data_IF_705648824782
#
_entry.id   IF_705648824782
#
_cell.length_a   1.000
_cell.length_b   1.000
_cell.length_c   1.000
_cell.angle_alpha   90.00
_cell.angle_beta   90.00
_cell.angle_gamma   90.00
#
_symmetry.space_group_name_H-M   'P 1'
#
loop_
_entity.id
_entity.type
_entity.pdbx_description
1 polymer ?
#
# COMPACT_ATOMS: atom_id res chain seq x y z
N UNK A 1 -9.70 -35.26 -2.45
CA UNK A 1 -8.45 -36.72 -2.01
C UNK A 1 -8.44 -36.66 -0.77
N UNK A 2 -7.75 -38.24 -0.65
CA UNK A 2 -7.82 -38.70 0.85
C UNK A 2 -6.65 -38.97 1.44
N UNK A 3 -6.04 -37.93 2.57
CA UNK A 3 -4.88 -38.20 2.88
C UNK A 3 -4.31 -40.22 2.90
N UNK A 4 -3.34 -40.62 2.82
CA UNK A 4 -2.94 -41.79 2.67
C UNK A 4 -2.43 -42.14 4.47
N UNK A 5 -3.16 -42.68 5.16
CA UNK A 5 -2.90 -43.25 6.66
C UNK A 5 -1.62 -44.22 6.68
N UNK A 6 -0.78 -43.86 8.07
CA UNK A 6 0.40 -44.12 8.23
C UNK A 6 0.62 -45.66 8.05
N UNK A 7 1.06 -46.17 7.51
CA UNK A 7 1.83 -47.60 7.76
C UNK A 7 2.14 -48.16 9.24
N UNK A 8 2.29 -49.25 9.67
CA UNK A 8 2.26 -49.35 10.79
C UNK A 8 3.91 -49.06 11.42
N UNK A 9 4.64 -49.35 10.45
CA UNK A 9 5.81 -49.16 11.00
C UNK A 9 6.47 -47.65 10.73
N UNK A 10 5.92 -46.96 10.05
CA UNK A 10 5.62 -45.20 10.17
C UNK A 10 5.54 -44.83 11.37
N UNK A 11 4.44 -45.36 11.84
CA UNK A 11 3.76 -45.00 12.81
C UNK A 11 4.98 -45.32 13.90
N UNK A 12 5.42 -46.28 13.91
CA UNK A 12 6.51 -46.77 15.15
C UNK A 12 7.54 -45.95 14.87
N UNK A 13 7.87 -45.54 14.21
CA UNK A 13 9.14 -44.83 13.30
C UNK A 13 9.40 -43.08 14.45
N UNK A 14 8.19 -42.58 13.81
CA UNK A 14 7.36 -41.34 14.02
C UNK A 14 7.33 -40.95 16.04
N UNK A 15 6.52 -42.72 16.56
CA UNK A 15 6.46 -42.44 17.96
C UNK A 15 8.03 -42.39 18.63
N UNK A 16 8.88 -43.33 17.77
CA UNK A 16 10.18 -43.63 18.35
C UNK A 16 11.61 -42.28 18.08
N UNK A 17 11.26 -41.58 16.65
CA UNK A 17 11.42 -40.11 16.71
C UNK A 17 11.31 -38.69 17.63
N UNK A 18 9.82 -38.85 18.11
CA UNK A 18 9.04 -37.83 18.83
C UNK A 18 9.65 -38.41 20.56
N UNK A 19 9.68 -39.64 20.87
CA UNK A 19 10.43 -39.85 22.09
C UNK A 19 12.22 -39.69 22.15
N UNK A 20 12.74 -39.59 21.54
CA UNK A 20 13.71 -39.36 20.77
C UNK A 20 13.88 -37.61 21.18
N UNK A 21 13.44 -36.98 20.78
CA UNK A 21 12.91 -35.20 20.74
C UNK A 21 12.97 -35.20 22.28
N UNK A 22 12.01 -35.44 22.71
CA UNK A 22 11.77 -35.34 24.24
C UNK A 22 12.84 -35.74 25.21
N UNK A 23 13.40 -37.00 24.89
CA UNK A 23 14.19 -37.34 25.83
C UNK A 23 15.88 -36.41 25.48
N UNK A 24 16.21 -35.85 24.68
CA UNK A 24 17.28 -34.84 24.10
C UNK A 24 16.56 -33.66 24.98
N UNK A 25 15.30 -32.93 25.07
CA UNK A 25 14.73 -31.81 25.43
C UNK A 25 14.85 -31.70 26.45
N UNK A 26 14.76 -32.77 27.45
CA UNK A 26 14.62 -32.97 29.29
C UNK A 26 15.95 -32.88 29.30
N UNK A 27 17.05 -33.33 28.68
CA UNK A 27 18.30 -33.44 29.13
C UNK A 27 19.05 -32.25 29.23
N UNK A 28 18.41 -31.15 27.97
CA UNK A 28 19.30 -30.07 27.82
C UNK A 28 18.57 -28.34 28.04
N UNK A 29 17.39 -28.95 28.72
CA UNK A 29 16.31 -27.71 29.28
C UNK A 29 16.87 -26.92 30.18
N UNK A 30 17.44 -27.27 31.06
CA UNK A 30 18.39 -26.34 32.08
C UNK A 30 19.84 -25.97 31.47
N UNK A 31 20.40 -26.36 30.51
CA UNK A 31 21.25 -25.74 29.71
C UNK A 31 21.74 -23.89 29.60
N UNK A 32 22.19 -23.72 29.79
CA UNK A 32 22.68 -22.10 29.52
C UNK A 32 23.18 -22.29 27.72
N UNK A 33 23.74 -23.04 27.55
CA UNK A 33 24.25 -23.35 25.97
C UNK A 33 23.90 -24.52 25.45
N UNK A 34 23.49 -24.82 24.52
CA UNK A 34 23.13 -25.93 23.80
C UNK A 34 24.26 -26.64 22.84
N UNK A 35 25.30 -28.16 22.83
CA UNK A 35 25.94 -28.18 21.97
C UNK A 35 25.76 -27.83 20.73
N UNK A 36 26.40 -27.90 19.55
CA UNK A 36 26.08 -27.33 17.85
C UNK A 36 25.75 -29.14 17.68
N UNK A 37 26.30 -30.32 18.28
CA UNK A 37 25.98 -31.96 18.04
C UNK A 37 24.42 -31.90 18.40
N UNK A 38 23.87 -31.22 19.12
CA UNK A 38 22.51 -31.77 19.69
C UNK A 38 21.53 -30.60 19.32
N UNK A 39 22.05 -29.32 18.72
CA UNK A 39 21.13 -28.63 17.85
C UNK A 39 20.96 -28.77 16.48
N UNK A 40 21.98 -29.36 15.81
CA UNK A 40 21.93 -30.22 14.79
C UNK A 40 20.88 -31.40 14.90
N UNK A 41 21.20 -32.68 15.95
CA UNK A 41 20.33 -33.68 16.56
C UNK A 41 18.66 -33.55 16.52
N UNK A 42 18.51 -32.37 16.92
CA UNK A 42 16.89 -31.84 16.75
C UNK A 42 16.16 -31.09 15.61
N UNK A 43 17.30 -30.43 14.94
CA UNK A 43 17.16 -30.40 13.67
C UNK A 43 17.22 -31.42 12.45
N UNK A 44 17.63 -32.37 12.59
CA UNK A 44 17.51 -33.91 12.19
C UNK A 44 16.46 -34.75 12.45
N UNK A 45 15.60 -34.28 13.86
CA UNK A 45 15.10 -35.29 14.10
C UNK A 45 13.58 -34.38 13.51
N UNK A 46 13.44 -33.36 14.10
CA UNK A 46 12.24 -32.39 13.05
C UNK A 46 12.05 -32.75 12.14
N UNK A 47 12.93 -32.34 11.35
CA UNK A 47 13.08 -32.70 9.63
C UNK A 47 12.42 -34.38 8.80
N UNK A 48 13.19 -35.16 9.85
CA UNK A 48 12.35 -36.63 9.71
C UNK A 48 10.83 -37.04 10.07
N UNK A 49 10.22 -36.10 11.28
CA UNK A 49 9.22 -36.02 11.74
C UNK A 49 8.45 -35.11 10.43
N UNK A 50 9.27 -34.34 10.08
CA UNK A 50 8.04 -33.08 9.00
C UNK A 50 7.64 -34.04 7.78
N UNK A 51 8.93 -34.98 7.48
CA UNK A 51 8.45 -36.30 6.18
C UNK A 51 7.55 -37.03 6.04
N UNK A 52 7.88 -37.61 7.75
CA UNK A 52 7.01 -38.66 7.75
C UNK A 52 5.38 -38.16 7.33
N UNK A 53 5.30 -36.85 8.41
CA UNK A 53 3.69 -36.06 8.26
C UNK A 53 3.24 -35.87 7.10
N UNK A 54 3.81 -35.60 5.97
CA UNK A 54 3.68 -34.87 4.80
C UNK A 54 3.54 -36.18 3.95
N UNK A 55 1.89 -36.18 4.10
CA UNK A 55 1.66 -37.28 3.54
C UNK A 55 1.33 -37.39 2.12
N UNK A 56 1.41 -38.50 1.02
CA UNK A 56 0.93 -37.82 -0.55
C UNK A 56 -0.89 -38.49 -0.38
N UNK A 57 -1.64 -37.64 -1.17
CA UNK A 57 -3.02 -37.21 -0.91
C UNK A 57 -3.41 -38.27 -1.86
N UNK A 58 -4.41 -39.33 -1.66
CA UNK A 58 -4.68 -40.48 -2.97
C UNK A 58 -6.40 -39.78 -3.24
N UNK A 59 -6.14 -39.32 -4.81
CA UNK A 59 -7.81 -39.17 -5.62
C UNK A 59 -8.55 -40.29 -6.04
N UNK A 60 -9.62 -40.07 -6.23
CA UNK A 60 -10.71 -40.57 -7.34
C UNK A 60 -10.01 -41.01 -8.86
N UNK A 61 -10.03 -41.94 -9.34
CA UNK A 61 -9.92 -42.42 -11.43
C UNK A 61 -10.60 -41.53 -11.68
N UNK A 62 -11.70 -41.33 -10.91
CA UNK A 62 -12.85 -40.29 -11.82
C UNK A 62 -12.21 -38.62 -11.49
N UNK A 63 -12.05 -38.57 -10.72
CA UNK A 63 -11.37 -37.14 -10.66
C UNK A 63 -10.17 -36.74 -11.56
N UNK A 64 -9.47 -38.11 -11.26
CA UNK A 64 -8.10 -37.85 -11.93
C UNK A 64 -8.27 -37.36 -13.29
N UNK A 65 -9.12 -37.89 -14.13
CA UNK A 65 -9.60 -38.01 -15.08
C UNK A 65 -9.63 -36.44 -15.98
N UNK A 66 -10.32 -35.61 -14.71
CA UNK A 66 -10.45 -34.39 -15.01
C UNK A 66 -9.99 -33.45 -14.46
N UNK A 67 -9.39 -33.49 -13.32
CA UNK A 67 -8.76 -32.64 -12.48
C UNK A 67 -7.19 -32.57 -13.29
N UNK A 68 -6.49 -30.95 -13.08
CA UNK A 68 -5.39 -30.91 -13.63
C UNK A 68 -4.64 -30.83 -12.56
N UNK A 69 -3.16 -30.93 -12.56
CA UNK A 69 -2.17 -30.17 -11.43
C UNK A 69 -1.62 -28.76 -11.62
N UNK A 70 -1.50 -28.36 -10.49
CA UNK A 70 -0.86 -27.35 -10.75
C UNK A 70 0.09 -27.16 -9.91
N UNK A 71 1.51 -26.77 -10.77
CA UNK A 71 3.05 -27.17 -10.42
C UNK A 71 3.39 -25.50 -10.37
N UNK A 72 3.75 -25.21 -8.58
CA UNK A 72 4.26 -24.19 -8.37
C UNK A 72 5.81 -24.58 -7.65
N UNK A 73 6.59 -23.55 -7.92
CA UNK A 73 7.89 -23.59 -7.04
C UNK A 73 7.94 -22.72 -5.57
N UNK A 74 8.30 -23.16 -4.73
CA UNK A 74 8.57 -22.44 -3.66
C UNK A 74 9.54 -21.89 -3.52
N UNK A 75 9.79 -20.93 -2.28
CA UNK A 75 10.55 -19.72 -2.46
C UNK A 75 11.80 -19.92 -1.97
N UNK A 76 11.96 -21.52 -1.94
CA UNK A 76 13.52 -21.95 -1.88
C UNK A 76 14.04 -22.92 -2.71
N UNK A 77 13.22 -22.90 -4.29
CA UNK A 77 13.52 -23.45 -5.26
C UNK A 77 13.14 -25.43 -5.27
N UNK A 78 11.98 -25.30 -4.51
CA UNK A 78 11.78 -26.98 -3.89
C UNK A 78 10.51 -26.87 -5.24
N UNK A 79 10.06 -28.02 -6.11
CA UNK A 79 8.80 -27.60 -6.40
C UNK A 79 7.88 -28.40 -5.72
N UNK A 80 6.84 -27.87 -5.57
CA UNK A 80 5.30 -27.40 -5.27
C UNK A 80 4.39 -28.16 -6.08
N UNK A 81 3.32 -29.50 -5.66
CA UNK A 81 2.82 -29.93 -6.27
C UNK A 81 1.29 -30.04 -6.07
N UNK A 82 0.76 -29.54 -6.37
CA UNK A 82 -0.87 -29.37 -5.94
C UNK A 82 -1.55 -30.15 -7.01
N UNK A 83 -2.38 -31.12 -6.37
CA UNK A 83 -3.28 -31.70 -7.54
C UNK A 83 -4.99 -32.01 -7.34
N UNK A 84 -5.48 -31.67 -7.96
CA UNK A 84 -7.32 -31.87 -7.71
C UNK A 84 -7.94 -30.67 -8.72
N UNK A 85 -7.27 -29.53 -9.34
CA UNK A 85 -7.79 -28.23 -9.88
C UNK A 85 -8.46 -28.92 -11.15
N UNK A 86 -9.49 -28.61 -11.23
CA UNK A 86 -10.80 -28.84 -12.14
C UNK A 86 -10.70 -27.24 -12.86
N UNK A 87 -10.88 -27.26 -14.06
CA UNK A 87 -11.05 -25.86 -14.86
C UNK A 87 -12.88 -26.24 -14.93
N UNK A 88 -13.20 -24.29 -14.94
CA UNK A 88 -14.34 -24.22 -14.57
C UNK A 88 -15.23 -25.02 -15.81
N UNK A 89 -14.75 -24.71 -16.76
CA UNK A 89 -15.75 -25.93 -18.31
C UNK A 89 -15.42 -27.13 -18.04
N UNK A 90 -14.69 -28.03 -17.06
CA UNK A 90 -15.22 -29.42 -17.07
C UNK A 90 -15.44 -29.73 -15.93
N UNK A 91 -15.47 -28.47 -14.67
CA UNK A 91 -17.29 -28.75 -13.38
C UNK A 91 -18.09 -29.20 -13.51
N UNK A 92 -18.57 -31.10 -13.46
CA UNK A 92 -19.32 -31.27 -13.46
C UNK A 92 -20.57 -30.39 -12.88
N UNK A 93 -22.04 -30.63 -14.10
CA UNK A 93 -22.95 -29.81 -13.66
C UNK A 93 -23.73 -30.12 -11.76
N UNK A 94 -23.61 -29.22 -10.67
CA UNK A 94 -23.99 -29.34 -9.59
C UNK A 94 -25.56 -29.75 -9.81
N UNK A 95 -26.21 -31.08 -9.33
CA UNK A 95 -27.53 -31.47 -8.50
C UNK A 95 -28.28 -30.42 -8.13
N UNK A 96 -29.04 -29.38 -8.64
CA UNK A 96 -29.86 -28.68 -8.04
C UNK A 96 -30.49 -29.17 -6.91
N UNK A 97 -30.24 -28.78 -5.30
CA UNK A 97 -31.19 -28.48 -4.32
C UNK A 97 -32.24 -26.94 -4.95
N UNK A 98 -33.50 -27.61 -4.62
CA UNK A 98 -34.36 -26.17 -4.96
C UNK A 98 -34.19 -25.61 -3.66
N UNK A 99 -34.27 -24.21 -3.92
CA UNK A 99 -35.58 -23.32 -3.96
C UNK A 99 -36.06 -22.04 -4.43
N UNK A 100 -36.80 -22.17 -5.15
CA UNK A 100 -37.47 -21.05 -5.80
C UNK A 100 -37.10 -19.66 -4.85
N UNK A 101 -37.52 -18.29 -5.40
CA UNK A 101 -37.65 -17.34 -7.01
C UNK A 101 -37.35 -16.18 -6.33
N UNK A 102 -37.99 -15.27 -7.31
CA UNK A 102 -37.08 -14.34 -8.70
C UNK A 102 -36.85 -12.98 -8.22
N UNK A 103 -36.53 -12.44 -9.61
CA UNK A 103 -36.13 -10.72 -9.64
C UNK A 103 -35.34 -9.72 -9.46
N UNK A 104 -34.75 -9.42 -10.93
CA UNK A 104 -34.88 -8.90 -12.22
C UNK A 104 -33.78 -8.65 -12.59
N UNK A 105 -34.15 -9.27 -14.01
CA UNK A 105 -33.57 -8.32 -15.43
C UNK A 105 -31.75 -7.53 -15.47
N UNK A 106 -31.02 -8.62 -16.05
CA UNK A 106 -30.66 -7.93 -17.23
C UNK A 106 -30.09 -6.26 -17.58
N UNK A 107 -29.27 -6.16 -17.46
CA UNK A 107 -28.22 -4.98 -18.16
C UNK A 107 -26.90 -5.11 -18.55
N UNK A 108 -26.26 -5.75 -19.75
CA UNK A 108 -25.21 -5.81 -20.32
C UNK A 108 -24.42 -4.43 -19.92
N UNK A 109 -22.97 -5.05 -19.51
CA UNK A 109 -22.23 -3.94 -19.66
C UNK A 109 -21.10 -4.19 -20.15
N UNK A 110 -21.35 -3.29 -21.85
CA UNK A 110 -20.09 -3.12 -22.59
C UNK A 110 -18.82 -2.56 -22.28
N UNK A 111 -17.76 -3.51 -22.40
CA UNK A 111 -16.59 -3.14 -22.72
C UNK A 111 -15.96 -1.71 -22.91
N UNK A 112 -16.22 -0.66 -21.78
CA UNK A 112 -15.49 0.71 -22.23
C UNK A 112 -14.91 1.17 -21.42
N UNK A 113 -13.42 1.85 -21.49
CA UNK A 113 -12.62 2.08 -20.38
C UNK A 113 -13.25 2.73 -18.83
N UNK A 114 -12.45 1.78 -18.19
CA UNK A 114 -12.49 2.54 -16.67
C UNK A 114 -11.70 3.74 -16.81
N UNK A 115 -11.97 5.05 -16.99
CA UNK A 115 -11.54 6.39 -16.75
C UNK A 115 -12.02 6.14 -14.71
N UNK A 116 -10.58 5.90 -14.53
CA UNK A 116 -10.36 5.70 -13.25
C UNK A 116 -10.44 7.52 -12.64
N UNK A 117 -11.23 8.14 -12.42
CA UNK A 117 -12.01 9.49 -11.36
C UNK A 117 -11.03 8.90 -10.00
N UNK A 118 -10.62 10.08 -9.32
CA UNK A 118 -11.01 9.82 -8.06
C UNK A 118 -12.44 9.50 -7.53
N UNK A 119 -12.88 8.61 -7.07
CA UNK A 119 -13.90 8.24 -6.99
C UNK A 119 -14.00 8.47 -5.42
N UNK A 120 -14.72 9.86 -5.16
CA UNK A 120 -15.15 10.46 -4.28
C UNK A 120 -16.42 10.13 -3.41
N UNK A 121 -16.51 8.71 -2.99
CA UNK A 121 -17.46 8.26 -2.20
C UNK A 121 -18.46 9.22 -1.16
N UNK A 122 -19.56 10.00 -1.74
CA UNK A 122 -20.32 10.26 -0.36
C UNK A 122 -20.89 9.41 0.23
N UNK A 123 -20.96 9.13 1.42
CA UNK A 123 -21.51 8.47 2.70
C UNK A 123 -20.98 7.90 4.06
N UNK A 124 -20.83 9.08 4.74
CA UNK A 124 -20.01 8.25 6.17
C UNK A 124 -20.94 9.75 7.30
N UNK A 125 -21.86 8.62 7.79
CA UNK A 125 -22.51 9.28 8.88
C UNK A 125 -21.55 9.68 10.60
N UNK A 126 -21.20 10.76 10.96
CA UNK A 126 -20.34 11.12 12.50
C UNK A 126 -20.79 9.50 13.32
N UNK A 127 -19.72 8.98 13.53
CA UNK A 127 -19.59 8.36 14.12
C UNK A 127 -19.75 8.75 16.00
N UNK A 128 -20.95 8.58 16.74
CA UNK A 128 -20.84 9.23 17.71
C UNK A 128 -19.52 8.77 19.12
N UNK A 129 -18.90 9.06 19.27
CA UNK A 129 -17.62 8.78 20.54
C UNK A 129 -18.58 9.08 21.61
N UNK A 130 -18.71 7.62 22.64
CA UNK A 130 -19.71 7.82 23.69
C UNK A 130 -18.35 8.15 24.81
N UNK A 131 -18.61 9.67 25.61
CA UNK A 131 -17.89 10.22 26.42
C UNK A 131 -17.73 8.89 27.60
N UNK A 132 -16.77 8.33 27.81
CA UNK A 132 -16.08 7.41 28.63
C UNK A 132 -15.08 8.45 29.56
N UNK A 133 -14.62 9.01 30.91
CA UNK A 133 -14.04 10.03 31.40
C UNK A 133 -13.02 8.70 31.77
N UNK A 134 -12.19 8.20 31.32
CA UNK A 134 -10.46 8.12 31.54
C UNK A 134 -9.85 8.82 31.25
N UNK A 135 -8.56 8.82 32.29
CA UNK A 135 -7.70 9.98 32.60
C UNK A 135 -6.90 9.91 31.58
N UNK A 136 -7.16 9.43 30.01
CA UNK A 136 -6.03 8.71 29.36
C UNK A 136 -6.34 9.45 27.85
N UNK A 137 -5.20 9.95 27.44
CA UNK A 137 -5.56 10.28 26.06
C UNK A 137 -5.48 9.17 25.27
N UNK A 138 -6.62 8.74 24.72
CA UNK A 138 -7.56 7.10 24.11
C UNK A 138 -6.86 8.09 22.01
N UNK A 139 -5.93 6.53 21.87
CA UNK A 139 -6.05 6.38 20.20
C UNK A 139 -6.74 7.53 19.85
N UNK A 140 -6.64 7.43 18.33
CA UNK A 140 -7.00 8.35 17.27
C UNK A 140 -8.52 6.78 16.51
N UNK A 141 -9.50 7.18 16.51
CA UNK A 141 -10.38 6.21 16.43
C UNK A 141 -10.11 5.64 14.75
N UNK A 142 -9.67 4.64 14.31
CA UNK A 142 -9.19 4.04 13.05
C UNK A 142 -10.34 4.96 12.23
N UNK A 143 -11.83 4.80 12.03
CA UNK A 143 -11.93 5.62 11.09
C UNK A 143 -11.66 7.22 10.24
N UNK A 144 -11.08 7.73 11.86
CA UNK A 144 -10.72 9.35 11.77
C UNK A 144 -8.96 8.99 10.68
N UNK A 145 -8.21 7.95 11.44
CA UNK A 145 -7.09 7.81 10.99
C UNK A 145 -6.66 7.50 9.07
N UNK A 146 -8.18 6.45 8.78
CA UNK A 146 -8.44 6.33 7.56
C UNK A 146 -8.50 7.84 6.51
N UNK A 147 -9.43 8.90 6.85
CA UNK A 147 -10.21 9.92 6.55
C UNK A 147 -8.87 10.94 6.53
N UNK A 148 -8.06 10.90 7.64
CA UNK A 148 -7.00 12.19 7.64
C UNK A 148 -5.60 11.41 6.58
N UNK A 149 -5.47 10.38 6.36
CA UNK A 149 -4.82 9.43 5.74
C UNK A 149 -4.90 9.76 4.06
N UNK A 150 -6.24 9.93 3.68
CA UNK A 150 -6.82 10.15 2.28
C UNK A 150 -6.74 11.50 2.33
N UNK A 151 -6.92 12.31 3.17
CA UNK A 151 -6.77 13.98 2.94
C UNK A 151 -5.41 14.09 2.60
N UNK A 152 -4.46 13.42 3.26
CA UNK A 152 -2.67 13.44 2.94
C UNK A 152 -2.42 12.78 1.90
N UNK A 153 -3.10 11.42 1.62
CA UNK A 153 -2.62 11.37 0.02
C UNK A 153 -3.34 11.95 -0.82
N UNK A 154 -4.39 12.64 -0.90
CA UNK A 154 -4.54 13.61 -2.06
C UNK A 154 -3.98 14.75 -2.25
N UNK A 155 -3.46 15.45 -0.73
CA UNK A 155 -2.79 16.59 -1.16
C UNK A 155 -1.49 16.23 -1.81
N UNK A 156 -0.68 15.03 -1.07
CA UNK A 156 0.39 14.57 -1.88
C UNK A 156 0.75 14.41 -3.68
N UNK A 157 -0.48 13.63 -3.83
CA UNK A 157 -0.71 13.49 -5.35
C UNK A 157 -1.11 14.99 -5.84
N UNK A 158 -1.50 16.03 -5.50
CA UNK A 158 -1.69 16.75 -5.78
C UNK A 158 -0.38 17.88 -5.76
N UNK A 159 0.62 17.60 -5.36
CA UNK A 159 1.63 18.78 -5.00
C UNK A 159 2.80 17.59 -5.59
N UNK A 160 2.43 16.27 -5.85
CA UNK A 160 3.67 15.55 -6.33
C UNK A 160 3.46 15.93 -8.04
N UNK A 161 2.09 15.85 -8.59
CA UNK A 161 1.87 16.07 -9.95
C UNK A 161 2.42 17.57 -10.17
N UNK A 162 2.59 18.29 -9.82
CA UNK A 162 3.51 19.85 -10.10
C UNK A 162 4.63 19.98 -9.97
N UNK A 163 5.45 18.23 -9.80
CA UNK A 163 6.82 18.38 -9.78
C UNK A 163 7.57 17.46 -10.32
N UNK A 164 7.07 17.59 -11.87
CA UNK A 164 8.14 16.09 -12.83
C UNK A 164 9.00 15.77 -12.25
N UNK A 165 10.19 16.25 -11.76
CA UNK A 165 11.29 16.12 -11.91
C UNK A 165 11.48 15.14 -10.33
N UNK A 166 10.53 15.14 -9.17
CA UNK A 166 10.45 14.08 -8.16
C UNK A 166 9.61 13.06 -8.62
N UNK A 167 8.29 13.56 -9.74
CA UNK A 167 7.46 12.15 -9.91
C UNK A 167 8.29 11.44 -10.94
N UNK A 168 9.54 11.86 -12.08
CA UNK A 168 10.52 10.93 -12.48
C UNK A 168 11.04 9.81 -11.63
N UNK A 169 11.78 10.70 -10.63
CA UNK A 169 12.54 10.05 -9.37
C UNK A 169 11.81 8.86 -8.92
N UNK A 170 10.88 9.15 -8.38
CA UNK A 170 9.61 8.32 -7.79
C UNK A 170 9.68 7.08 -8.51
N UNK A 171 8.95 7.12 -9.66
CA UNK A 171 8.93 6.14 -10.97
C UNK A 171 10.06 5.32 -10.99
N UNK A 172 11.31 6.01 -11.34
CA UNK A 172 12.32 5.15 -11.05
C UNK A 172 12.66 4.58 -10.04
N UNK A 173 12.75 5.16 -9.04
CA UNK A 173 13.20 4.40 -7.74
C UNK A 173 12.36 3.13 -7.56
N UNK A 174 10.99 3.08 -7.87
CA UNK A 174 9.93 2.07 -8.35
C UNK A 174 10.65 0.93 -9.36
N UNK A 175 10.71 1.08 -10.16
CA UNK A 175 11.48 0.52 -11.58
C UNK A 175 13.00 -0.38 -10.64
N UNK A 176 13.87 0.58 -10.34
CA UNK A 176 14.97 0.12 -9.62
C UNK A 176 15.15 -0.40 -8.61
N UNK A 177 13.61 -0.72 -7.55
CA UNK A 177 13.57 -1.49 -6.49
C UNK A 177 12.62 -2.81 -6.84
N UNK A 178 12.26 -2.29 -8.27
CA UNK A 178 11.62 -3.84 -8.36
C UNK A 178 12.29 -4.81 -9.30
N UNK A 179 13.66 -4.16 -10.02
CA UNK A 179 14.79 -4.74 -11.16
C UNK A 179 15.46 -5.16 -10.25
N UNK A 180 16.19 -4.41 -9.19
CA UNK A 180 17.37 -4.74 -8.60
C UNK A 180 16.95 -5.36 -7.04
N UNK A 181 15.97 -5.25 -6.75
CA UNK A 181 16.02 -5.79 -5.04
C UNK A 181 15.51 -6.97 -5.36
N UNK A 182 16.53 -8.07 -4.84
CA UNK A 182 16.54 -9.71 -4.95
C UNK A 182 15.53 -10.16 -4.04
N UNK A 183 14.50 -9.17 -3.01
CA UNK A 183 13.48 -10.04 -2.36
C UNK A 183 12.44 -9.20 -3.41
N UNK A 184 11.70 -10.38 -3.58
CA UNK A 184 10.19 -9.98 -4.35
C UNK A 184 10.19 -9.16 -5.57
N UNK A 185 10.50 -10.21 -6.59
CA UNK A 185 10.32 -9.26 -8.10
C UNK A 185 9.26 -10.47 -8.66
N UNK A 186 8.21 -11.20 -8.25
CA UNK A 186 6.92 -11.94 -9.13
C UNK A 186 6.72 -11.44 -10.34
N UNK A 187 6.49 -11.88 -11.82
CA UNK A 187 5.97 -11.47 -12.85
C UNK A 187 6.69 -10.14 -13.46
N UNK A 188 7.56 -10.43 -14.65
CA UNK A 188 8.48 -9.47 -15.18
C UNK A 188 7.65 -9.64 -16.56
N UNK A 189 7.09 -8.77 -17.53
CA UNK A 189 7.29 -7.57 -18.59
C UNK A 189 7.08 -6.06 -18.63
N UNK A 190 7.45 -5.91 -17.84
CA UNK A 190 6.58 -4.23 -17.14
C UNK A 190 5.33 -4.31 -17.20
N UNK A 191 4.98 -4.35 -15.66
CA UNK A 191 3.52 -3.26 -15.23
C UNK A 191 3.69 -2.42 -14.53
N UNK A 192 3.88 -1.27 -15.36
CA UNK A 192 3.38 0.27 -14.67
C UNK A 192 2.05 0.20 -14.27
N UNK A 193 1.32 -0.14 -13.38
CA UNK A 193 0.19 -0.26 -12.88
C UNK A 193 0.15 1.50 -12.29
N UNK A 194 -0.25 2.66 -12.65
CA UNK A 194 -0.82 3.32 -11.94
C UNK A 194 -2.62 3.08 -11.75
N UNK A 195 -2.39 2.62 -10.66
CA UNK A 195 -3.51 2.05 -9.86
C UNK A 195 -3.46 3.04 -9.01
N UNK A 196 -4.74 3.99 -9.66
CA UNK A 196 -5.52 4.84 -8.72
C UNK A 196 -6.04 4.41 -7.73
N UNK A 197 -5.14 5.06 -6.61
CA UNK A 197 -5.99 4.60 -5.38
C UNK A 197 -7.40 4.87 -5.10
N UNK A 198 -8.40 4.27 -4.66
CA UNK A 198 -9.36 4.64 -4.34
C UNK A 198 -9.51 4.58 -2.82
N UNK A 199 -10.57 6.09 -2.40
CA UNK A 199 -10.88 5.92 -0.64
C UNK A 199 -11.75 5.86 -0.25
N UNK A 200 -11.58 4.43 0.37
CA UNK A 200 -12.93 4.53 0.54
C UNK A 200 -13.92 4.78 1.51
N UNK A 201 -13.11 5.79 2.41
CA UNK A 201 -13.73 6.06 3.05
C UNK A 201 -13.05 7.68 3.51
N UNK A 202 -14.05 9.01 3.46
CA UNK A 202 -13.30 10.19 3.10
C UNK A 202 -14.19 11.04 4.25
N UNK A 203 -13.30 12.34 4.02
CA UNK A 203 -13.90 13.41 5.48
C UNK A 203 -14.85 14.02 4.31
N UNK A 204 -15.74 14.95 5.00
CA UNK A 204 -16.87 15.77 4.08
C UNK A 204 -16.54 16.84 3.59
N UNK A 205 -16.50 17.04 2.50
CA UNK A 205 -15.54 18.36 2.29
C UNK A 205 -14.35 17.63 1.33
N UNK A 206 -14.02 16.38 1.41
CA UNK A 206 -12.77 16.11 0.55
C UNK A 206 -12.61 16.52 -1.21
N UNK A 207 -14.08 16.97 -1.80
CA UNK A 207 -13.90 16.65 -2.79
C UNK A 207 -14.06 18.53 -3.33
N UNK A 208 -14.20 19.10 -2.26
CA UNK A 208 -14.57 20.56 -2.43
C UNK A 208 -13.05 21.22 -2.54
N UNK A 209 -11.97 20.40 -1.66
CA UNK A 209 -10.77 21.30 -1.27
C UNK A 209 -10.07 21.83 -2.43
N UNK A 210 -9.19 22.59 -2.67
CA UNK A 210 -8.08 23.40 -3.34
C UNK A 210 -7.25 21.80 -4.02
N UNK A 211 -7.16 21.39 -3.83
CA UNK A 211 -5.90 20.37 -4.44
C UNK A 211 -7.01 19.21 -4.64
N UNK A 212 -8.40 18.78 -4.50
CA UNK A 212 -9.11 17.86 -5.38
C UNK A 212 -9.23 18.58 -6.59
N UNK A 213 -9.86 20.09 -6.55
CA UNK A 213 -10.14 20.67 -7.55
C UNK A 213 -9.43 20.83 -8.48
N UNK A 214 -7.92 21.01 -8.00
CA UNK A 214 -6.51 21.33 -8.86
C UNK A 214 -6.25 20.19 -9.99
N UNK A 215 -6.51 18.73 -8.98
CA UNK A 215 -5.90 17.35 -9.83
C UNK A 215 -7.47 17.57 -10.98
N UNK A 216 -8.93 17.93 -10.66
CA UNK A 216 -9.70 17.41 -11.40
C UNK A 216 -9.32 18.63 -12.87
N UNK A 217 -9.21 20.12 -12.34
CA UNK A 217 -9.02 20.94 -13.54
C UNK A 217 -7.53 20.36 -14.37
N UNK A 218 -6.93 19.92 -13.58
CA UNK A 218 -5.66 19.43 -14.84
C UNK A 218 -5.90 18.24 -15.68
N UNK A 219 -7.19 17.32 -14.69
CA UNK A 219 -7.15 15.73 -15.77
C UNK A 219 -8.11 16.16 -17.33
N UNK A 220 -9.03 17.27 -17.05
CA UNK A 220 -10.04 17.45 -17.83
C UNK A 220 -9.34 18.43 -18.78
N UNK A 221 -8.15 19.09 -18.58
CA UNK A 221 -7.26 19.90 -19.43
C UNK A 221 -6.35 18.71 -20.06
N UNK A 222 -6.02 17.79 -19.78
CA UNK A 222 -5.40 16.71 -20.50
C UNK A 222 -6.33 15.94 -21.19
N UNK A 223 -7.57 15.68 -20.88
CA UNK A 223 -8.79 14.88 -21.20
C UNK A 223 -8.90 15.37 -23.04
N UNK A 224 -9.11 16.76 -22.78
CA UNK A 224 -9.54 17.44 -24.08
C UNK A 224 -8.02 17.64 -25.00
N UNK A 225 -6.94 17.62 -24.30
CA UNK A 225 -6.08 17.23 -25.59
C UNK A 225 -5.42 16.11 -26.18
N UNK A 226 -5.58 15.29 -25.37
CA UNK A 226 -5.61 13.63 -25.36
C UNK A 226 -6.46 13.12 -26.74
N UNK A 227 -6.24 12.29 -27.00
CA UNK A 227 -6.95 11.60 -28.87
C UNK A 227 -7.92 10.89 -27.85
N UNK A 228 -9.11 10.59 -28.27
CA UNK A 228 -10.27 9.43 -28.31
C UNK A 228 -9.66 8.04 -27.94
N UNK A 229 -9.38 8.27 -29.41
CA UNK A 229 -8.98 6.73 -29.90
C UNK A 229 -7.48 6.26 -29.47
N UNK A 230 -7.59 4.97 -28.94
CA UNK A 230 -6.25 4.72 -28.27
C UNK A 230 -5.02 4.35 -29.22
N UNK A 231 -5.81 4.05 -30.64
CA UNK A 231 -4.91 3.67 -31.88
C UNK A 231 -3.74 5.19 -32.15
N UNK A 232 -4.38 6.41 -31.80
CA UNK A 232 -3.63 7.68 -32.02
C UNK A 232 -2.97 7.90 -31.15
N UNK A 233 -3.45 7.87 -29.46
CA UNK A 233 -2.46 7.65 -28.54
C UNK A 233 -0.86 8.23 -28.59
N UNK A 234 -0.56 7.52 -29.44
CA UNK A 234 1.08 6.97 -29.39
C UNK A 234 1.70 8.36 -30.10
N UNK A 235 1.33 9.11 -31.54
CA UNK A 235 1.75 9.93 -32.20
C UNK A 235 0.81 11.01 -31.31
N UNK A 236 -0.28 10.97 -30.51
CA UNK A 236 -0.28 12.45 -29.86
C UNK A 236 0.68 12.59 -28.77
N UNK A 237 0.69 11.75 -27.84
CA UNK A 237 2.25 11.88 -26.90
C UNK A 237 3.44 11.93 -27.83
N UNK A 238 3.53 11.44 -28.63
CA UNK A 238 5.09 12.06 -29.41
C UNK A 238 5.21 13.54 -29.93
N UNK A 239 4.25 13.95 -30.46
CA UNK A 239 4.12 15.20 -30.81
C UNK A 239 3.41 16.28 -29.74
N UNK A 240 3.64 16.01 -28.27
CA UNK A 240 4.02 17.06 -27.58
C UNK A 240 5.82 17.23 -27.12
N UNK A 241 5.51 18.82 -26.50
CA UNK A 241 6.70 18.95 -25.79
C UNK A 241 7.47 17.89 -24.64
N UNK A 242 8.81 17.79 -24.53
CA UNK A 242 9.31 17.00 -23.51
C UNK A 242 8.83 17.42 -22.21
N UNK A 243 8.65 19.18 -21.99
CA UNK A 243 7.86 19.53 -21.13
C UNK A 243 6.43 19.08 -20.73
N UNK A 244 5.71 19.07 -21.28
CA UNK A 244 3.98 18.54 -21.79
C UNK A 244 4.29 16.85 -21.62
N UNK A 245 5.19 16.47 -22.24
CA UNK A 245 4.88 14.72 -21.88
C UNK A 245 5.43 14.59 -20.35
N UNK A 246 6.26 15.33 -19.72
CA UNK A 246 6.77 15.13 -18.41
C UNK A 246 5.63 15.59 -17.19
N UNK A 247 5.17 16.71 -17.33
CA UNK A 247 3.86 17.40 -16.85
C UNK A 247 2.85 16.10 -17.04
N UNK A 248 2.29 15.49 -18.07
CA UNK A 248 1.50 14.33 -18.20
C UNK A 248 1.88 13.66 -17.72
N UNK A 249 3.15 13.00 -17.78
CA UNK A 249 4.45 11.58 -16.77
C UNK A 249 3.81 11.96 -15.47
N UNK A 250 3.77 13.45 -14.63
CA UNK A 250 3.38 13.35 -13.10
C UNK A 250 2.29 13.94 -12.70
N UNK A 251 1.43 13.66 -13.66
CA UNK A 251 -0.27 13.82 -13.50
C UNK A 251 -0.47 12.13 -12.91
N UNK A 252 -0.12 11.78 -14.20
CA UNK A 252 -0.37 9.96 -14.29
C UNK A 252 -0.24 9.38 -13.17
N UNK A 253 1.64 9.49 -13.01
CA UNK A 253 2.17 8.98 -11.96
C UNK A 253 1.69 8.97 -10.69
N UNK A 254 1.04 10.57 -10.48
CA UNK A 254 0.36 11.08 -8.83
C UNK A 254 -0.48 9.43 -8.57
N UNK A 255 -1.62 9.31 -9.63
CA UNK A 255 -2.50 8.24 -8.96
C UNK A 255 -1.88 6.98 -9.00
N UNK A 256 -0.85 6.78 -8.67
CA UNK A 256 0.20 5.84 -8.07
C UNK A 256 0.45 5.96 -6.64
N UNK A 257 0.18 7.30 -5.84
CA UNK A 257 0.40 7.28 -4.88
C UNK A 257 -0.01 7.41 -3.86
N UNK A 258 -0.06 6.60 -2.87
CA UNK A 258 -1.28 5.45 -1.70
C UNK A 258 -0.44 6.43 -0.36
N UNK A 259 -0.54 6.95 0.21
CA UNK A 259 -0.05 7.28 1.72
C UNK A 259 -1.46 7.12 2.83
N UNK A 260 -2.93 5.95 2.14
CA UNK A 260 -3.49 5.57 2.92
C UNK A 260 -3.42 4.72 4.01
N UNK A 261 -4.26 4.65 5.02
CA UNK A 261 -3.99 4.13 6.35
C UNK A 261 -5.08 2.91 5.93
N UNK A 262 -4.80 1.66 6.47
CA UNK A 262 -5.89 0.30 6.13
C UNK A 262 -5.45 -0.15 7.52
N UNK A 263 -6.41 -0.75 7.98
CA UNK A 263 -6.42 -1.62 8.86
C UNK A 263 -6.80 -3.31 8.36
N UNK A 264 -5.10 -3.38 9.00
CA UNK A 264 -5.12 -5.18 8.10
C UNK A 264 -6.10 -5.95 8.99
N UNK A 265 -6.76 -7.42 8.56
CA UNK A 265 -7.70 -7.98 9.19
C UNK A 265 -6.94 -8.85 9.59
N UNK A 266 -7.50 -9.25 10.90
CA UNK A 266 -7.13 -10.48 11.78
C UNK A 266 -7.17 -11.74 11.28
N UNK A 267 -7.90 -12.09 10.69
CA UNK A 267 -8.08 -13.59 10.20
C UNK A 267 -7.79 -13.40 8.40
N UNK A 268 -6.68 -12.80 8.06
CA UNK A 268 -6.21 -13.10 6.92
C UNK A 268 -6.52 -13.55 5.42
N UNK A 269 -7.59 -12.99 5.32
CA UNK A 269 -8.62 -12.79 4.11
C UNK A 269 -8.16 -11.14 3.80
N UNK A 270 -7.62 -10.63 4.18
CA UNK A 270 -7.68 -9.33 3.13
C UNK A 270 -5.75 -9.35 3.15
N UNK A 271 -5.99 -8.35 1.70
CA UNK A 271 -4.57 -8.32 0.91
C UNK A 271 -3.33 -7.48 1.51
N UNK A 272 -3.19 -7.26 2.66
CA UNK A 272 -1.97 -6.52 2.99
C UNK A 272 -1.87 -6.95 4.93
N UNK A 273 -0.61 -6.90 5.30
CA UNK A 273 -0.07 -6.93 7.10
C UNK A 273 -0.21 -5.80 7.59
N UNK A 274 -0.26 -5.77 8.72
CA UNK A 274 0.31 -4.19 9.67
C UNK A 274 1.74 -3.79 8.92
N UNK A 275 2.22 -4.76 8.80
CA UNK A 275 3.95 -4.47 8.56
C UNK A 275 3.82 -4.10 7.08
N UNK A 276 3.21 -4.49 5.67
CA UNK A 276 2.82 -3.40 4.90
C UNK A 276 2.18 -2.02 4.64
N UNK A 277 1.12 -1.84 5.31
CA UNK A 277 0.89 -0.71 5.65
C UNK A 277 1.47 0.29 6.31
N UNK A 278 2.38 -0.11 7.35
CA UNK A 278 3.86 0.62 7.78
C UNK A 278 4.46 1.08 7.01
N UNK A 279 5.30 -0.01 5.96
CA UNK A 279 5.93 -0.04 4.98
C UNK A 279 5.73 1.14 4.27
N UNK A 280 4.22 1.06 4.08
CA UNK A 280 3.71 1.99 2.91
C UNK A 280 3.72 3.02 3.36
N UNK A 281 3.04 3.89 4.61
CA UNK A 281 3.44 4.96 4.65
C UNK A 281 4.12 5.25 5.52
N UNK A 282 5.66 4.65 5.75
CA UNK A 282 6.85 5.03 5.97
C UNK A 282 7.69 5.69 4.49
N UNK A 283 7.33 4.68 3.54
CA UNK A 283 7.42 5.30 1.94
C UNK A 283 7.16 6.47 1.20
N UNK A 284 5.65 6.69 1.68
CA UNK A 284 4.47 8.22 1.46
C UNK A 284 5.48 9.47 2.53
N UNK A 285 6.07 9.12 4.01
CA UNK A 285 6.94 10.19 4.55
C UNK A 285 7.89 10.43 3.99
N UNK A 286 9.13 9.81 3.27
CA UNK A 286 10.03 10.02 1.94
C UNK A 286 9.35 11.12 0.77
N UNK A 287 8.34 10.50 0.25
CA UNK A 287 7.74 11.51 -0.91
C UNK A 287 7.30 12.69 -0.55
N UNK A 288 6.75 12.85 1.03
CA UNK A 288 5.98 14.06 1.47
C UNK A 288 7.30 14.66 1.59
N UNK A 289 8.25 14.50 2.09
CA UNK A 289 9.64 15.07 2.19
C UNK A 289 10.13 15.74 1.19
N UNK A 290 10.33 14.56 -0.07
CA UNK A 290 10.67 15.21 -1.14
C UNK A 290 9.66 16.02 -2.31
N UNK A 291 8.96 16.06 -2.20
CA UNK A 291 7.61 17.48 -2.75
C UNK A 291 7.93 18.18 -2.07
N UNK A 292 8.00 18.31 -0.64
CA UNK A 292 8.35 19.35 0.39
C UNK A 292 6.73 19.87 0.49
N UNK A 293 6.26 18.64 0.66
CA UNK A 293 4.33 18.90 1.46
C UNK A 293 4.15 19.23 2.82
N UNK A 294 3.44 20.36 3.01
CA UNK A 294 3.16 20.77 4.09
C UNK A 294 1.81 20.75 4.43
N UNK A 295 1.12 19.66 5.25
CA UNK A 295 -0.35 20.06 5.02
C UNK A 295 -1.17 21.00 5.61
N UNK A 296 -0.39 22.21 6.50
CA UNK A 296 -0.87 23.53 7.15
C UNK A 296 -1.04 24.32 5.79
N UNK A 297 0.56 24.30 5.06
CA UNK A 297 0.61 24.95 3.79
C UNK A 297 -0.34 25.02 2.95
N UNK A 298 -0.82 23.65 2.80
CA UNK A 298 -1.79 23.25 1.37
C UNK A 298 -3.00 23.38 2.21
N UNK A 299 -3.28 24.07 3.64
CA UNK A 299 -4.53 24.72 4.00
C UNK A 299 -5.68 23.65 4.58
N UNK A 300 -5.11 22.58 5.22
CA UNK A 300 -5.81 22.20 5.87
C UNK A 300 -5.96 22.51 7.52
N UNK A 301 -6.81 22.67 7.59
CA UNK A 301 -6.74 22.86 9.33
C UNK A 301 -8.13 22.03 10.51
N UNK A 302 -7.71 21.95 11.34
CA UNK A 302 -8.43 21.05 12.47
C UNK A 302 -10.57 21.39 12.91
N UNK A 303 -11.40 21.01 12.06
CA UNK A 303 -12.85 21.62 12.64
C UNK A 303 -13.07 20.77 13.08
N UNK A 304 -14.36 20.98 13.74
CA UNK A 304 -15.67 20.41 13.78
C UNK A 304 -16.60 19.03 13.15
N UNK A 305 -15.95 19.54 11.77
CA UNK A 305 -16.39 18.28 11.17
C UNK A 305 -15.38 17.05 10.73
N UNK A 306 -14.07 17.79 10.59
CA UNK A 306 -12.63 16.53 10.52
C UNK A 306 -12.31 16.01 11.44
N UNK A 307 -12.17 16.70 12.47
CA UNK A 307 -11.52 16.37 13.50
C UNK A 307 -11.92 16.88 15.37
N UNK A 308 -12.35 17.79 14.96
CA UNK A 308 -12.50 18.54 16.88
C UNK A 308 -13.98 17.63 17.07
N UNK A 309 -14.85 17.28 16.78
CA UNK A 309 -15.95 16.96 16.37
C UNK A 309 -15.86 15.23 16.78
N UNK A 310 -14.86 14.66 16.55
CA UNK A 310 -14.81 13.28 16.34
C UNK A 310 -13.93 12.56 17.36
N UNK A 311 -12.89 13.41 18.27
CA UNK A 311 -12.24 13.22 19.28
C UNK A 311 -12.60 13.44 20.75
N UNK A 312 -12.11 12.89 21.59
CA UNK A 312 -12.53 12.64 23.18
C UNK A 312 -12.03 14.37 23.35
N UNK A 313 -12.75 14.81 24.66
CA UNK A 313 -12.73 16.18 25.51
C UNK A 313 -11.00 16.21 25.32
N UNK A 314 -10.26 15.33 26.00
CA UNK A 314 -9.08 15.43 26.84
C UNK A 314 -8.35 15.82 24.88
N UNK A 315 -8.59 15.17 24.09
CA UNK A 315 -8.34 15.07 22.93
C UNK A 315 -7.96 16.30 22.59
N UNK A 316 -8.97 17.40 22.70
CA UNK A 316 -9.27 18.57 22.21
C UNK A 316 -8.71 19.75 22.94
N UNK A 317 -8.28 19.05 24.31
CA UNK A 317 -7.70 19.65 25.24
C UNK A 317 -6.14 19.85 24.50
N UNK A 318 -5.76 18.93 24.44
CA UNK A 318 -4.42 18.40 23.92
C UNK A 318 -3.76 19.17 22.31
N UNK A 319 -4.87 19.28 21.39
CA UNK A 319 -4.26 20.18 20.47
C UNK A 319 -4.23 21.25 20.77
N UNK A 320 -5.80 21.64 21.29
CA UNK A 320 -5.39 23.77 21.93
C UNK A 320 -4.21 23.77 23.17
N UNK A 321 -3.60 23.17 23.61
CA UNK A 321 -2.56 23.46 24.60
C UNK A 321 -1.36 23.74 23.56
N UNK A 322 -0.89 22.47 22.76
CA UNK A 322 0.12 22.37 21.67
C UNK A 322 0.12 23.31 20.42
N UNK A 323 -1.36 23.54 20.08
CA UNK A 323 -1.40 24.98 18.94
C UNK A 323 -1.22 26.20 19.82
N UNK A 324 -2.08 26.70 20.40
CA UNK A 324 -2.44 27.67 20.84
C UNK A 324 -2.03 27.96 22.84
N UNK A 325 -1.64 26.83 23.26
CA UNK A 325 -0.61 26.87 24.53
C UNK A 325 -1.79 26.37 25.96
N UNK A 326 -1.25 26.79 26.61
CA UNK A 326 -2.02 26.25 27.92
C UNK A 326 -3.03 26.97 28.65
N UNK A 327 -2.67 28.74 27.96
CA UNK A 327 -4.15 29.38 29.23
C UNK A 327 -5.23 28.98 28.16
N UNK A 328 -4.92 28.92 26.51
CA UNK A 328 -6.30 28.60 25.64
C UNK A 328 -7.31 27.46 26.07
N UNK A 329 -6.18 26.47 26.57
CA UNK A 329 -6.69 24.70 27.10
C UNK A 329 -7.54 25.39 28.08
N UNK A 330 -7.18 25.99 29.19
CA UNK A 330 -7.76 26.25 30.14
C UNK A 330 -9.16 27.20 30.08
N UNK A 331 -8.92 27.83 29.37
CA UNK A 331 -10.57 28.48 29.07
C UNK A 331 -11.55 27.64 28.63
N UNK A 332 -11.23 26.76 27.81
CA UNK A 332 -12.06 25.71 27.26
C UNK A 332 -12.64 24.54 27.97
N UNK A 333 -11.97 24.09 29.20
CA UNK A 333 -12.09 22.59 29.41
C UNK A 333 -13.22 22.14 29.88
N UNK A 334 -14.18 23.59 30.84
CA UNK A 334 -15.55 23.07 31.76
C UNK A 334 -16.58 22.84 30.10
N UNK A 335 -16.07 23.30 29.00
CA UNK A 335 -17.07 23.35 28.27
C UNK A 335 -18.02 21.94 27.56
N UNK A 336 -18.92 21.99 27.31
CA UNK A 336 -19.41 20.81 26.94
C UNK A 336 -18.67 20.08 25.37
N UNK A 337 -18.80 19.07 24.98
CA UNK A 337 -17.70 18.89 24.07
C UNK A 337 -18.15 19.23 22.48
N UNK A 338 -19.42 19.45 22.34
CA UNK A 338 -19.78 20.19 21.07
C UNK A 338 -19.39 21.79 21.32
N UNK A 339 -19.46 22.56 21.93
CA UNK A 339 -19.22 24.23 22.59
C UNK A 339 -17.36 23.78 22.57
N UNK A 340 -16.84 23.18 22.92
CA UNK A 340 -15.97 23.03 23.00
C UNK A 340 -14.40 22.71 21.96
N UNK A 341 -15.40 22.10 21.22
CA UNK A 341 -14.70 21.49 19.46
C UNK A 341 -15.27 22.73 18.55
N UNK A 342 -16.40 23.53 19.18
CA UNK A 342 -16.19 24.99 18.20
C UNK A 342 -15.28 26.47 18.38
N UNK A 343 -15.15 26.44 20.26
CA UNK A 343 -14.10 27.16 20.02
C UNK A 343 -12.85 26.40 19.95
N UNK A 344 -12.28 25.68 20.01
CA UNK A 344 -10.86 25.11 19.12
C UNK A 344 -10.66 24.95 18.16
N UNK A 345 -11.98 24.90 17.46
CA UNK A 345 -11.80 25.35 15.68
C UNK A 345 -11.31 26.86 15.79
N UNK A 346 -11.98 27.89 16.09
CA UNK A 346 -11.48 29.32 16.35
C UNK A 346 -10.01 29.47 16.97
N UNK A 347 -9.52 28.96 18.04
CA UNK A 347 -8.31 28.96 18.72
C UNK A 347 -7.16 28.33 17.87
N UNK A 348 -7.48 27.19 17.15
CA UNK A 348 -6.47 26.44 15.88
C UNK A 348 -6.49 27.19 14.79
N UNK A 349 -7.35 27.64 14.45
CA UNK A 349 -7.57 28.44 13.04
C UNK A 349 -6.51 28.46 12.34
N UNK A 350 -5.58 29.38 12.85
CA UNK A 350 -4.40 30.04 12.10
C UNK A 350 -2.97 29.65 12.95
N UNK A 351 -3.28 28.42 13.49
CA UNK A 351 -1.85 27.74 14.31
C UNK A 351 -0.90 26.79 13.32
N UNK A 352 -1.06 26.51 12.70
CA UNK A 352 -0.54 25.77 11.77
C UNK A 352 -0.78 23.87 12.51
N UNK A 353 -1.57 23.82 13.30
CA UNK A 353 -1.82 23.03 14.52
C UNK A 353 -2.29 21.69 13.18
N UNK A 354 -1.57 20.17 13.10
CA UNK A 354 -1.96 19.33 12.46
C UNK A 354 -2.15 17.96 13.81
N UNK A 355 -3.01 17.19 13.66
CA UNK A 355 -2.99 16.23 14.20
C UNK A 355 -2.06 14.88 13.50
N UNK A 356 -1.37 14.04 14.27
CA UNK A 356 -0.26 12.79 14.49
C UNK A 356 0.18 12.32 13.00
N UNK A 357 -1.25 11.91 12.33
CA UNK A 357 -0.99 11.54 11.03
C UNK A 357 -1.09 12.17 9.78
N UNK A 358 -1.07 13.72 10.06
CA UNK A 358 -1.08 14.54 8.80
C UNK A 358 0.66 15.32 9.12
N UNK A 359 1.35 15.44 10.57
CA UNK A 359 2.21 15.54 10.96
C UNK A 359 3.87 15.12 9.79
N UNK A 360 4.66 15.49 9.86
CA UNK A 360 5.68 15.14 9.19
C UNK A 360 6.67 14.48 10.57
N UNK A 361 7.04 13.03 10.71
CA UNK A 361 7.76 12.71 11.53
C UNK A 361 9.12 13.17 11.23
N UNK A 362 10.06 14.40 11.46
CA UNK A 362 11.07 14.13 11.60
C UNK A 362 12.01 13.33 12.10
N UNK A 363 12.59 12.31 11.19
CA UNK A 363 13.34 10.74 11.29
C UNK A 363 14.52 11.97 11.79
N UNK A 364 14.93 11.65 13.06
CA UNK A 364 15.80 12.21 13.94
C UNK A 364 16.92 11.90 12.77
N UNK A 365 17.60 12.10 12.04
CA UNK A 365 18.69 12.23 11.34
C UNK A 365 19.77 12.03 12.64
N UNK A 366 20.58 11.34 12.95
CA UNK A 366 21.58 11.58 13.59
C UNK A 366 22.73 12.07 12.23
N UNK A 367 23.03 13.60 12.88
CA UNK A 367 23.44 14.37 12.27
C UNK A 367 25.53 13.24 11.94
N UNK A 368 25.04 12.77 10.91
CA UNK A 368 26.96 12.53 10.45
C UNK A 368 26.86 13.34 9.46
N UNK A 369 27.70 13.92 9.78
CA UNK A 369 28.38 15.41 10.21
C UNK A 369 29.01 14.84 8.99
N UNK A 370 29.10 15.31 7.61
CA UNK A 370 29.87 14.89 6.45
C UNK A 370 29.25 16.82 5.49
N UNK A 371 30.15 17.38 5.54
CA UNK A 371 30.80 18.54 5.34
C UNK A 371 30.98 17.85 3.66
N UNK A 372 30.58 19.11 2.62
CA UNK A 372 31.48 19.50 1.36
C UNK A 372 30.46 18.46 -0.06
N UNK A 373 30.31 19.02 -1.01
CA UNK A 373 30.32 20.39 -1.65
C UNK A 373 29.25 20.39 -2.98
N UNK A 374 28.52 22.09 -3.17
CA UNK A 374 28.85 22.35 -4.33
C UNK A 374 27.84 21.87 -5.71
N UNK A 375 26.93 22.58 -5.98
CA UNK A 375 26.29 22.45 -7.20
C UNK A 375 26.28 21.66 -8.71
N UNK A 376 25.89 20.55 -8.27
CA UNK A 376 25.67 19.54 -9.30
C UNK A 376 24.16 20.40 -10.51
N UNK A 377 24.95 21.05 -10.87
CA UNK A 377 24.29 21.33 -12.47
C UNK A 377 23.48 20.12 -13.17
N UNK A 378 21.96 20.29 -13.72
CA UNK A 378 20.86 19.22 -14.33
C UNK A 378 21.46 18.67 -15.16
N UNK A 379 21.42 17.83 -15.69
CA UNK A 379 21.80 16.68 -16.55
C UNK A 379 22.08 17.20 -17.99
N UNK A 380 23.14 17.51 -18.59
CA UNK A 380 23.27 17.80 -20.09
C UNK A 380 22.04 17.55 -21.01
N UNK A 381 21.59 16.23 -21.12
CA UNK A 381 20.56 15.75 -21.64
C UNK A 381 19.27 16.92 -21.55
N UNK A 382 19.33 17.95 -20.96
CA UNK A 382 17.85 18.91 -20.93
C UNK A 382 18.52 20.28 -21.54
N UNK A 383 20.00 20.15 -22.03
CA UNK A 383 19.95 21.79 -22.23
C UNK A 383 20.87 21.80 -23.77
N UNK A 384 19.79 21.58 -24.85
CA UNK A 384 20.52 22.31 -26.44
C UNK A 384 19.15 21.92 -27.50
N UNK A 385 18.75 23.28 -27.57
CA UNK A 385 18.49 23.05 -29.25
C UNK A 385 19.53 24.20 -29.64
N UNK A 386 19.86 24.04 -30.57
CA UNK A 386 19.93 23.87 -32.24
C UNK A 386 20.74 24.09 -32.92
N UNK A 387 21.38 23.29 -34.27
CA UNK A 387 22.42 23.55 -35.57
C UNK A 387 23.73 23.82 -34.74
N UNK A 388 24.91 22.78 -35.49
CA UNK A 388 24.68 22.46 -37.04
C UNK A 388 25.35 21.38 -37.55
N UNK A 389 25.15 20.73 -38.82
CA UNK A 389 25.52 19.33 -39.59
C UNK A 389 26.88 18.73 -39.88
N UNK A 390 26.88 17.69 -39.68
CA UNK A 390 27.80 16.83 -40.82
C UNK A 390 29.48 17.52 -40.41
N UNK A 391 29.62 15.82 -40.50
CA UNK A 391 30.61 14.86 -41.13
C UNK A 391 31.23 13.63 -40.92
N UNK A 392 30.56 12.66 -41.69
CA UNK A 392 31.00 11.05 -41.21
C UNK A 392 32.53 10.23 -41.06
N UNK A 393 32.18 9.77 -40.40
CA UNK A 393 32.92 8.45 -40.93
C UNK A 393 33.04 7.38 -39.76
N UNK A 394 32.61 6.13 -40.60
CA UNK A 394 33.67 4.51 -40.11
C UNK A 394 32.70 3.95 -38.32
N UNK A 395 31.86 2.84 -39.01
CA UNK A 395 31.70 1.07 -38.83
C UNK A 395 32.66 1.25 -37.78
N UNK A 396 31.82 0.45 -36.25
CA UNK A 396 32.15 -0.52 -36.03
C UNK A 396 31.45 -1.39 -35.28
N UNK A 397 30.87 -2.26 -36.06
CA UNK A 397 29.52 -3.30 -35.92
C UNK A 397 29.98 -4.27 -35.07
N UNK A 398 29.10 -4.64 -34.31
CA UNK A 398 28.47 -5.58 -33.38
C UNK A 398 29.21 -5.70 -31.84
N UNK A 399 28.80 -5.95 -30.47
CA UNK A 399 27.93 -7.40 -30.55
C UNK A 399 26.41 -6.75 -29.32
N UNK A 400 25.85 -7.84 -29.80
CA UNK A 400 24.80 -7.98 -28.55
C UNK A 400 24.80 -8.95 -27.65
N UNK A 401 24.50 -8.80 -26.35
CA UNK A 401 24.17 -9.77 -25.02
C UNK A 401 24.78 -8.64 -23.61
N UNK A 402 24.24 -8.56 -22.98
CA UNK A 402 22.94 -9.77 -22.06
C UNK A 402 22.02 -8.90 -21.59
#
# INVERSE_FOLDING_TARGET
GTPIDLTGDEQATLDALREEFDKLQAQYEEADELPDEIDQRFGEIEAAIKSLEARPIRFDPAEIARAGVLISVDTDGTLLVERGFVRPEDEAPATPESDSDPGVDGSQVEATGSVLRAVITIGGQPADTEDDDEDGIKPLPDRLIVELTADRTLALRDKFANDPAIAFLAVLHKFVRDTFSRYSAQGVAMEVFVRGVVFPIQSEGLRDTIYARSIQARHETWEKRLPIHVADLWDALAALTGTEQAELFAHCASFGVNALYERADRYGNGAFSAHDVQQRLAAADHLVRAVGLDMAAAGWRPTVGNYLGRVTKARILEAVREGAGERASQLIDHLKKGDMAKEAERLLADTGWLPEPLRLVELAVEAGDTNAGEDEALPEFLAADTDVALDDQEEGQLDAAE
#
